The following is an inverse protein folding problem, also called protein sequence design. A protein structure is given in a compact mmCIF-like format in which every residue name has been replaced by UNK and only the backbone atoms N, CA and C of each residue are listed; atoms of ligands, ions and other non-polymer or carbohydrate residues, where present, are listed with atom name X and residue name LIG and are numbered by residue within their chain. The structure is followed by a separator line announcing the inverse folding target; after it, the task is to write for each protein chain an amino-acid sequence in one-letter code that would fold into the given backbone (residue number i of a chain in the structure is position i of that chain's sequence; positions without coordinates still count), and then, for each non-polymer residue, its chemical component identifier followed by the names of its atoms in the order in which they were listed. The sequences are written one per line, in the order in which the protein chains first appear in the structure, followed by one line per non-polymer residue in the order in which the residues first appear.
data_IF_371516246245
#
_entry.id   IF_371516246245
#
_cell.length_a   1.000
_cell.length_b   1.000
_cell.length_c   1.000
_cell.angle_alpha   90.00
_cell.angle_beta   90.00
_cell.angle_gamma   90.00
#
_symmetry.space_group_name_H-M   'P 1'
#
loop_
_entity.id
_entity.type
_entity.pdbx_description
1 polymer ?
#
# COMPACT_ATOMS: atom_id res chain seq x y z
N UNK A 1 48.12 33.16 -8.77
CA UNK A 1 46.98 32.71 -9.55
C UNK A 1 46.59 31.40 -8.85
N UNK A 2 45.75 31.38 -7.62
CA UNK A 2 45.56 29.89 -6.74
C UNK A 2 44.03 29.51 -7.46
N UNK A 3 44.22 28.69 -8.31
CA UNK A 3 42.98 27.73 -8.27
C UNK A 3 43.11 26.72 -7.07
N UNK A 4 42.40 26.99 -6.08
CA UNK A 4 42.39 25.95 -5.85
C UNK A 4 40.75 25.85 -5.17
N UNK A 5 40.01 25.19 -6.38
CA UNK A 5 38.87 25.03 -6.32
C UNK A 5 39.06 23.12 -6.21
N UNK A 6 39.07 22.39 -5.12
CA UNK A 6 38.79 21.26 -4.83
C UNK A 6 37.65 21.42 -3.51
N UNK A 7 36.25 21.50 -3.74
CA UNK A 7 35.13 20.68 -2.81
C UNK A 7 33.99 19.94 -3.54
N UNK A 8 34.30 19.71 -4.94
CA UNK A 8 33.07 19.23 -5.74
C UNK A 8 33.26 17.98 -5.57
N UNK A 9 33.55 16.48 -5.37
CA UNK A 9 33.30 15.63 -5.36
C UNK A 9 33.00 15.05 -4.03
N UNK A 10 32.82 15.90 -3.06
CA UNK A 10 32.29 14.86 -1.72
C UNK A 10 30.63 15.65 -1.90
N UNK A 11 30.71 16.88 -2.81
CA UNK A 11 28.60 16.78 -2.93
C UNK A 11 28.18 15.92 -4.06
N UNK A 12 28.73 15.55 -5.40
CA UNK A 12 28.82 15.12 -5.98
C UNK A 12 28.20 13.31 -5.62
N UNK A 13 29.22 12.52 -4.99
CA UNK A 13 28.98 11.53 -4.08
C UNK A 13 27.62 11.70 -3.23
N UNK A 14 27.67 12.53 -2.22
CA UNK A 14 25.99 12.95 -1.70
C UNK A 14 25.10 12.91 -2.69
N UNK A 15 25.11 13.50 -3.77
CA UNK A 15 23.99 13.63 -5.14
C UNK A 15 23.64 12.36 -5.15
N UNK A 16 24.51 12.01 -6.08
CA UNK A 16 24.21 10.45 -6.20
C UNK A 16 23.89 9.42 -5.43
N UNK A 17 24.14 9.19 -3.97
CA UNK A 17 23.84 8.88 -2.54
C UNK A 17 22.44 9.17 -2.79
N UNK A 18 21.97 10.03 -2.26
CA UNK A 18 20.90 10.46 -2.36
C UNK A 18 19.82 9.74 -3.25
N UNK A 19 20.53 10.61 -4.59
CA UNK A 19 19.37 9.44 -5.70
C UNK A 19 19.30 7.77 -5.36
N UNK A 20 20.24 7.21 -5.09
CA UNK A 20 20.51 6.05 -4.82
C UNK A 20 19.34 5.32 -3.44
N UNK A 21 19.28 6.05 -2.75
CA UNK A 21 18.16 5.85 -1.80
C UNK A 21 17.06 6.19 -2.12
N UNK A 22 16.58 7.13 -3.15
CA UNK A 22 15.33 7.79 -3.37
C UNK A 22 15.03 6.59 -4.52
N UNK A 23 15.69 6.00 -5.36
CA UNK A 23 15.71 4.78 -6.26
C UNK A 23 15.25 3.54 -5.48
N UNK A 24 16.28 3.16 -4.22
CA UNK A 24 15.52 1.75 -3.14
C UNK A 24 14.05 1.82 -3.02
N UNK A 25 13.76 3.30 -2.47
CA UNK A 25 12.38 3.79 -1.55
C UNK A 25 11.40 3.21 -2.77
N UNK A 26 11.57 3.94 -4.38
CA UNK A 26 10.91 4.45 -5.45
C UNK A 26 10.46 2.49 -5.75
N UNK A 27 11.79 1.71 -5.59
CA UNK A 27 11.20 -0.02 -6.23
C UNK A 27 10.73 -0.32 -4.70
N UNK A 28 10.53 -0.05 -3.61
CA UNK A 28 9.48 -0.51 -2.60
C UNK A 28 8.32 -0.36 -2.88
N UNK A 29 8.15 0.86 -3.02
CA UNK A 29 7.11 1.96 -3.44
C UNK A 29 6.10 0.62 -4.58
N UNK A 30 7.04 1.12 -5.48
CA UNK A 30 6.86 0.12 -6.76
C UNK A 30 5.91 -1.49 -6.41
N UNK A 31 6.75 -1.72 -5.61
CA UNK A 31 6.26 -3.25 -5.26
C UNK A 31 5.12 -3.10 -4.39
N UNK A 32 4.61 -2.47 -3.82
CA UNK A 32 3.29 -2.13 -2.68
C UNK A 32 2.32 -1.27 -3.97
N UNK A 33 2.59 -1.05 -4.87
CA UNK A 33 1.52 -0.59 -5.81
C UNK A 33 1.22 -1.70 -6.76
N UNK A 34 1.84 -2.33 -6.99
CA UNK A 34 1.72 -3.82 -7.31
C UNK A 34 0.79 -4.81 -6.74
N UNK A 35 1.35 -4.61 -5.16
CA UNK A 35 0.01 -5.37 -4.58
C UNK A 35 -1.40 -4.81 -4.15
N UNK A 36 -1.22 -3.44 -3.98
CA UNK A 36 -2.63 -2.70 -4.51
C UNK A 36 -3.50 -3.06 -5.97
N UNK A 37 -2.75 -2.68 -6.80
CA UNK A 37 -3.71 -3.64 -7.90
C UNK A 37 -4.05 -4.85 -7.69
N UNK A 38 -3.22 -5.89 -7.31
CA UNK A 38 -4.00 -7.04 -7.04
C UNK A 38 -4.87 -7.27 -5.94
N UNK A 39 -4.66 -6.78 -5.02
CA UNK A 39 -5.52 -6.60 -4.12
C UNK A 39 -7.34 -6.12 -4.21
N UNK A 40 -7.15 -4.99 -5.35
CA UNK A 40 -8.47 -4.54 -6.20
C UNK A 40 -9.08 -5.29 -7.11
N UNK A 41 -7.85 -6.19 -7.92
CA UNK A 41 -8.68 -7.70 -8.49
C UNK A 41 -9.05 -8.21 -7.75
N UNK A 42 -8.52 -8.30 -6.76
CA UNK A 42 -8.78 -9.67 -6.03
C UNK A 42 -10.44 -9.90 -5.61
N UNK A 43 -10.61 -8.38 -4.59
CA UNK A 43 -12.00 -8.11 -3.81
C UNK A 43 -12.92 -8.17 -4.80
N UNK A 44 -12.43 -7.53 -6.33
CA UNK A 44 -13.81 -7.69 -7.34
C UNK A 44 -14.20 -9.21 -7.68
N UNK A 45 -12.96 -10.02 -7.37
CA UNK A 45 -13.47 -11.60 -7.80
C UNK A 45 -13.70 -12.16 -6.56
N UNK A 46 -13.90 -11.50 -5.67
CA UNK A 46 -13.72 -12.23 -4.22
C UNK A 46 -13.06 -12.96 -3.85
N UNK A 47 -12.03 -13.02 -3.91
CA UNK A 47 -10.88 -14.59 -4.17
C UNK A 47 -10.09 -14.42 -2.84
N UNK A 48 -10.55 -14.79 -1.83
CA UNK A 48 -10.36 -14.53 0.05
C UNK A 48 -8.76 -15.26 -0.01
N UNK A 49 -8.42 -16.22 -1.01
CA UNK A 49 -7.52 -16.97 -0.28
C UNK A 49 -6.46 -16.38 -1.56
N UNK A 50 -6.29 -15.46 -2.55
CA UNK A 50 -5.83 -14.84 -2.94
C UNK A 50 -5.70 -13.52 -2.16
N UNK A 51 -6.53 -13.34 -1.67
CA UNK A 51 -6.56 -11.89 -0.83
C UNK A 51 -5.47 -11.98 0.75
N UNK A 52 -5.67 -13.01 0.94
CA UNK A 52 -4.97 -13.48 2.32
C UNK A 52 -3.45 -13.47 1.95
N UNK A 53 -3.11 -14.28 0.80
CA UNK A 53 -1.31 -14.61 0.32
C UNK A 53 -1.45 -12.88 0.08
N UNK A 54 -2.10 -12.08 -0.60
CA UNK A 54 -1.94 -10.85 -0.75
C UNK A 54 -1.31 -9.70 -0.03
N UNK A 55 -2.08 -10.40 1.61
CA UNK A 55 -1.62 -9.75 2.80
C UNK A 55 -0.42 -9.78 3.23
N UNK A 56 -0.20 -11.68 3.40
CA UNK A 56 1.22 -11.73 3.79
C UNK A 56 2.30 -11.16 3.00
N UNK A 57 2.15 -11.33 1.85
CA UNK A 57 3.42 -9.97 1.09
C UNK A 57 3.66 -8.59 1.44
N UNK A 58 2.31 -8.06 1.05
CA UNK A 58 2.08 -6.82 2.53
C UNK A 58 3.03 -6.60 3.41
N UNK A 59 2.69 -7.87 4.58
CA UNK A 59 3.66 -7.81 5.74
C UNK A 59 4.89 -7.73 5.60
N UNK A 60 5.46 -8.35 4.29
CA UNK A 60 6.91 -8.50 4.32
C UNK A 60 7.44 -7.75 3.66
N UNK A 61 6.85 -6.62 2.62
CA UNK A 61 7.12 -5.67 1.86
C UNK A 61 6.85 -4.29 2.25
N UNK A 62 6.13 -3.80 3.51
CA UNK A 62 5.87 -2.77 4.37
C UNK A 62 7.27 -2.40 5.21
N UNK A 63 7.93 -3.35 5.80
CA UNK A 63 8.86 -3.34 6.78
C UNK A 63 10.09 -2.90 6.00
N UNK A 64 10.51 -3.36 4.56
CA UNK A 64 11.63 -3.08 3.62
C UNK A 64 11.23 -1.59 3.22
N UNK A 65 9.93 -1.06 2.62
CA UNK A 65 9.28 0.43 2.38
C UNK A 65 9.75 1.06 3.49
N UNK A 66 9.85 1.09 4.76
CA UNK A 66 9.71 1.58 5.66
C UNK A 66 11.30 2.41 5.94
N UNK A 67 12.12 1.34 5.88
CA UNK A 67 13.27 0.86 6.20
C UNK A 67 14.29 2.06 5.00
N UNK A 68 13.69 1.59 3.86
CA UNK A 68 14.37 2.46 2.42
C UNK A 68 13.87 3.81 2.88
N UNK A 69 12.53 4.13 3.14
CA UNK A 69 12.54 5.70 3.85
C UNK A 69 12.98 6.36 4.70
N UNK A 70 13.54 5.60 5.99
CA UNK A 70 14.13 6.04 7.32
C UNK A 70 15.80 6.14 6.32
N UNK A 71 16.39 5.39 6.43
CA UNK A 71 17.67 5.21 5.30
C UNK A 71 18.08 6.51 4.91
N UNK A 72 17.09 7.19 3.84
CA UNK A 72 16.64 8.63 3.05
C UNK A 72 16.45 9.89 3.72
N UNK A 73 15.84 9.12 5.06
CA UNK A 73 15.38 10.58 5.79
C UNK A 73 16.81 10.52 6.45
N UNK A 74 17.13 9.47 7.45
CA UNK A 74 18.73 9.65 7.93
C UNK A 74 19.33 10.74 7.23
N UNK A 75 19.82 10.03 5.91
CA UNK A 75 20.71 11.19 5.07
C UNK A 75 20.30 12.27 4.57
N UNK A 76 19.14 12.39 4.84
CA UNK A 76 18.66 14.01 4.15
C UNK A 76 19.31 14.81 5.32
N UNK A 77 18.81 14.20 7.07
CA UNK A 77 19.17 15.03 8.24
C UNK A 77 20.65 15.09 7.92
N UNK A 78 21.67 14.40 8.42
CA UNK A 78 23.28 14.68 7.55
C UNK A 78 23.53 15.50 6.41
N UNK A 79 22.64 15.72 5.37
CA UNK A 79 22.91 16.54 4.76
C UNK A 79 22.64 17.79 5.15
N UNK A 80 21.68 18.22 6.33
CA UNK A 80 20.84 19.33 6.72
C UNK A 80 21.88 19.31 7.28
N UNK A 81 22.21 18.84 8.71
CA UNK A 81 23.58 19.40 9.80
C UNK A 81 24.29 19.81 8.79
N UNK A 82 24.97 19.11 7.95
CA UNK A 82 26.56 19.50 7.23
C UNK A 82 25.99 20.73 6.50
N UNK A 83 25.32 20.89 5.65
CA UNK A 83 24.43 22.54 4.85
C UNK A 83 24.30 23.70 5.78
N UNK A 84 24.24 23.39 6.88
CA UNK A 84 23.20 24.52 7.80
C UNK A 84 22.19 24.72 7.44
N UNK A 85 21.30 24.17 6.84
CA UNK A 85 19.83 24.39 6.08
C UNK A 85 18.88 24.00 7.28
N UNK A 86 17.75 24.88 7.32
CA UNK A 86 16.71 25.25 8.37
C UNK A 86 15.86 23.49 8.20
N UNK A 87 15.96 23.56 6.41
CA UNK A 87 14.90 21.72 6.55
C UNK A 87 15.78 20.71 5.49
N UNK A 88 14.92 19.62 5.31
CA UNK A 88 15.31 18.34 4.92
C UNK A 88 15.20 19.15 3.15
N UNK A 89 14.18 20.14 2.89
CA UNK A 89 14.38 20.32 1.22
C UNK A 89 15.25 21.56 0.67
N UNK A 90 15.81 22.36 2.15
CA UNK A 90 16.61 23.77 1.84
C UNK A 90 17.99 22.80 1.56
N UNK A 91 18.11 21.72 2.40
CA UNK A 91 19.19 20.48 2.24
C UNK A 91 19.41 19.70 0.87
N UNK A 92 18.33 19.38 0.74
CA UNK A 92 18.52 18.72 -1.10
C UNK A 92 18.45 19.79 -2.03
N UNK A 93 17.74 20.89 -1.86
CA UNK A 93 18.33 21.90 -2.98
C UNK A 93 19.74 22.64 -2.80
N UNK A 94 20.16 22.78 -1.73
CA UNK A 94 21.61 23.18 -1.41
C UNK A 94 22.29 22.30 -2.44
N UNK A 95 22.26 20.74 -1.83
CA UNK A 95 22.70 20.18 -2.46
C UNK A 95 22.71 19.92 -3.97
N UNK A 96 21.59 20.31 -4.62
CA UNK A 96 21.21 20.13 -5.95
C UNK A 96 22.03 21.45 -6.42
N UNK A 97 22.18 22.64 -5.75
CA UNK A 97 22.61 23.66 -6.38
C UNK A 97 24.47 23.67 -6.69
N UNK A 98 24.90 22.75 -5.59
CA UNK A 98 26.30 22.82 -5.24
C UNK A 98 26.84 21.00 -6.43
N UNK A 99 26.30 20.62 -7.50
CA UNK A 99 26.12 19.30 -7.48
C UNK A 99 26.49 19.71 -9.40
N UNK A 100 27.33 18.94 -9.94
CA UNK A 100 26.77 18.84 -11.48
C UNK A 100 25.62 18.40 -12.65
N UNK A 101 25.56 19.32 -13.51
CA UNK A 101 24.70 18.54 -14.27
C UNK A 101 24.40 17.50 -14.35
N UNK A 102 24.66 16.60 -14.03
CA UNK A 102 24.55 15.03 -14.47
C UNK A 102 24.09 14.72 -12.88
N UNK A 103 24.28 14.93 -12.05
CA UNK A 103 23.96 14.26 -11.21
C UNK A 103 22.93 15.06 -10.75
N UNK A 104 22.71 16.42 -11.03
CA UNK A 104 21.68 17.04 -10.83
C UNK A 104 20.52 16.50 -11.15
N UNK A 105 20.35 16.30 -13.04
CA UNK A 105 19.33 15.71 -13.24
C UNK A 105 18.96 14.32 -12.94
N UNK A 106 19.95 13.56 -12.14
CA UNK A 106 19.79 12.05 -11.94
C UNK A 106 19.05 12.39 -10.34
N UNK A 107 18.97 12.81 -9.58
CA UNK A 107 17.88 13.34 -8.88
C UNK A 107 17.13 13.77 -8.93
N UNK A 108 17.09 14.81 -9.49
CA UNK A 108 15.84 15.15 -10.23
C UNK A 108 14.62 14.61 -10.42
N UNK A 109 14.86 13.36 -11.47
CA UNK A 109 14.52 12.07 -11.91
C UNK A 109 13.79 11.20 -10.98
N UNK A 110 15.12 10.95 -10.10
CA UNK A 110 14.25 10.00 -8.97
C UNK A 110 13.51 10.59 -8.13
N UNK A 111 13.42 11.77 -7.25
CA UNK A 111 12.62 12.65 -6.90
C UNK A 111 11.48 12.15 -7.90
N UNK A 112 11.05 12.86 -8.95
CA UNK A 112 10.21 12.95 -10.10
C UNK A 112 9.11 11.69 -9.67
N UNK A 113 10.17 10.47 -10.22
CA UNK A 113 9.89 9.04 -10.20
C UNK A 113 8.87 8.78 -8.38
N UNK A 114 9.81 8.95 -7.45
CA UNK A 114 9.63 8.56 -6.35
C UNK A 114 7.91 9.15 -5.94
N UNK A 115 7.34 10.35 -6.38
CA UNK A 115 6.41 10.99 -6.01
C UNK A 115 5.43 10.59 -7.19
N UNK A 116 5.61 10.44 -7.80
CA UNK A 116 4.49 9.58 -8.87
C UNK A 116 4.05 8.73 -7.93
N UNK A 117 5.06 7.43 -8.07
CA UNK A 117 5.18 6.17 -7.59
C UNK A 117 3.99 6.13 -6.11
N UNK A 118 4.39 6.98 -5.15
CA UNK A 118 3.89 7.35 -4.03
C UNK A 118 2.50 8.03 -3.91
N UNK A 119 2.55 8.39 -4.96
CA UNK A 119 1.00 9.47 -5.20
C UNK A 119 -0.13 8.19 -5.98
N UNK A 120 0.51 7.72 -7.03
CA UNK A 120 -0.37 6.26 -7.35
C UNK A 120 -0.93 5.27 -6.36
N UNK A 121 -0.04 5.08 -5.27
CA UNK A 121 0.12 3.69 -4.51
C UNK A 121 -1.33 4.64 -3.78
N UNK A 122 -1.09 5.66 -3.29
CA UNK A 122 -2.11 6.54 -2.00
C UNK A 122 -3.49 6.34 -2.84
N UNK A 123 -3.67 6.68 -4.15
CA UNK A 123 -5.02 6.63 -4.63
C UNK A 123 -5.18 5.25 -4.86
N UNK A 124 -4.29 4.29 -5.09
CA UNK A 124 -4.76 2.53 -4.90
C UNK A 124 -5.19 2.37 -3.86
N UNK A 125 -4.55 2.55 -3.03
CA UNK A 125 -5.06 2.46 -1.71
C UNK A 125 -6.36 2.87 -1.31
N UNK A 126 -6.65 4.40 -1.61
CA UNK A 126 -8.04 4.90 -1.59
C UNK A 126 -9.06 4.12 -1.37
N UNK A 127 -8.74 3.85 -3.08
CA UNK A 127 -9.66 2.80 -4.19
C UNK A 127 -9.84 1.68 -3.06
N UNK A 128 -8.99 0.72 -2.76
CA UNK A 128 -9.12 -0.57 -2.10
C UNK A 128 -10.07 -0.01 -0.85
N UNK A 129 -9.79 0.91 0.17
CA UNK A 129 -9.91 1.27 1.45
C UNK A 129 -12.05 0.91 0.98
N UNK A 130 -12.41 1.97 0.14
CA UNK A 130 -13.61 2.23 -0.40
C UNK A 130 -14.49 0.84 -0.93
N UNK A 131 -14.02 0.39 -1.64
CA UNK A 131 -14.29 -1.29 -1.98
C UNK A 131 -14.17 -2.09 -0.68
N UNK A 132 -13.39 -2.14 -0.20
CA UNK A 132 -13.10 -3.21 1.05
C UNK A 132 -14.36 -2.71 1.95
N UNK A 133 -15.05 -1.47 2.47
CA UNK A 133 -16.23 -0.89 2.72
C UNK A 133 -17.03 -1.08 2.55
N UNK A 134 -17.40 -1.15 1.20
CA UNK A 134 -18.45 -1.55 0.40
C UNK A 134 -18.87 -2.80 0.66
N UNK A 135 -17.84 -3.88 0.33
CA UNK A 135 -18.07 -5.22 0.60
C UNK A 135 -18.46 -5.58 1.92
N UNK A 136 -17.90 -4.63 3.03
CA UNK A 136 -18.38 -4.96 4.50
C UNK A 136 -19.76 -4.82 4.84
N UNK A 137 -20.57 -3.86 4.03
CA UNK A 137 -21.78 -3.42 3.79
C UNK A 137 -22.56 -3.92 3.36
N UNK A 138 -22.39 -4.48 2.13
CA UNK A 138 -23.08 -5.67 1.60
C UNK A 138 -23.11 -7.12 2.53
N UNK A 139 -21.64 -7.13 3.00
CA UNK A 139 -22.48 -8.70 3.50
C UNK A 139 -23.34 -8.53 5.33
N UNK A 140 -23.11 -6.90 5.64
CA UNK A 140 -23.93 -6.87 6.87
C UNK A 140 -25.04 -7.06 6.33
N UNK A 141 -25.62 -6.59 4.86
CA UNK A 141 -27.06 -6.39 5.19
C UNK A 141 -27.70 -7.18 4.50
N UNK A 142 -26.60 -8.13 3.58
CA UNK A 142 -26.96 -9.78 3.21
C UNK A 142 -27.15 -10.72 5.07
N UNK A 143 -26.30 -10.61 5.44
CA UNK A 143 -26.54 -11.04 7.09
C UNK A 143 -27.87 -10.83 7.95
N UNK A 144 -28.33 -9.51 7.45
CA UNK A 144 -29.72 -9.31 8.60
C UNK A 144 -30.39 -9.22 7.85
N UNK A 145 -30.79 -8.85 6.46
CA UNK A 145 -32.31 -10.02 5.54
C UNK A 145 -31.48 -11.63 5.69
N UNK A 146 -30.59 -12.42 5.74
CA UNK A 146 -30.80 -13.76 6.07
C UNK A 146 -31.38 -14.16 7.50
N UNK A 147 -30.88 -13.16 8.71
CA UNK A 147 -31.46 -13.03 10.10
C UNK A 147 -33.01 -13.18 10.18
N UNK A 148 -33.38 -12.11 9.34
CA UNK A 148 -34.77 -11.36 9.02
C UNK A 148 -35.78 -13.09 8.60
N UNK A 149 -35.10 -13.78 7.42
CA UNK A 149 -35.72 -14.48 6.46
C UNK A 149 -36.00 -15.71 6.97
N UNK A 150 -34.97 -15.97 7.92
CA UNK A 150 -35.00 -17.47 8.97
C UNK A 150 -35.64 -16.88 10.40
N UNK A 151 -35.32 -15.77 10.85
CA UNK A 151 -36.58 -15.88 12.21
C UNK A 151 -37.75 -15.40 12.30
N UNK A 152 -37.80 -14.55 11.10
CA UNK A 152 -39.22 -14.61 10.75
C UNK A 152 -40.19 -15.29 10.06
N UNK A 153 -39.65 -17.06 9.44
CA UNK A 153 -40.28 -17.92 8.75
C UNK A 153 -41.30 -18.56 10.34
N UNK A 154 -42.41 -18.76 10.67
CA UNK A 154 -43.18 -19.04 11.26
C UNK A 154 -43.38 -20.66 11.18
N UNK A 155 -42.60 -21.17 10.14
CA UNK A 155 -43.01 -22.25 9.46
C UNK A 155 -41.85 -23.44 9.92
N UNK A 156 -40.40 -22.52 10.03
CA UNK A 156 -39.29 -22.91 10.34
C UNK A 156 -38.66 -24.38 10.40
N UNK A 157 -39.12 -25.46 9.66
CA UNK A 157 -37.90 -26.71 9.54
C UNK A 157 -37.22 -26.76 8.54
N UNK A 158 -36.33 -26.11 8.61
CA UNK A 158 -34.65 -26.03 8.06
C UNK A 158 -33.79 -27.41 9.10
N UNK A 159 -33.58 -28.40 8.18
CA UNK A 159 -32.68 -29.72 8.38
C UNK A 159 -31.36 -28.95 7.82
N UNK A 160 -29.99 -29.58 8.65
CA UNK A 160 -29.08 -29.75 8.84
C UNK A 160 -28.15 -28.71 6.93
N UNK A 161 -28.67 -28.89 5.94
CA UNK A 161 -28.47 -28.33 4.57
C UNK A 161 -29.76 -26.69 4.49
N UNK A 162 -30.16 -26.35 5.11
CA UNK A 162 -31.42 -25.41 4.90
C UNK A 162 -32.05 -25.64 3.69
N UNK A 163 -32.55 -27.03 3.65
CA UNK A 163 -33.45 -27.40 2.70
C UNK A 163 -34.99 -27.69 3.28
N UNK A 164 -35.55 -26.96 3.20
CA UNK A 164 -37.07 -27.19 3.22
C UNK A 164 -38.12 -28.38 3.59
N UNK A 165 -37.99 -28.48 5.38
CA UNK A 165 -38.93 -29.75 5.51
C UNK A 165 -40.09 -29.74 5.77
N UNK A 166 -40.85 -30.29 5.30
CA UNK A 166 -42.50 -30.61 5.81
C UNK A 166 -42.77 -31.81 6.87
N UNK A 167 -43.57 -30.85 7.86
CA UNK A 167 -43.76 -31.67 9.42
C UNK A 167 -45.31 -32.25 8.79
N UNK A 168 -44.85 -33.60 8.62
CA UNK A 168 -45.91 -34.49 8.45
C UNK A 168 -46.68 -34.63 9.50
N UNK A 169 -48.53 -35.35 9.30
CA UNK A 169 -49.57 -35.33 10.67
C UNK A 169 -48.59 -36.33 11.74
N UNK A 170 -48.61 -35.31 12.62
CA UNK A 170 -47.94 -35.94 14.36
C UNK A 170 -46.70 -35.59 14.63
N UNK A 171 -46.13 -34.44 13.95
CA UNK A 171 -44.97 -34.05 14.30
C UNK A 171 -43.56 -34.21 13.96
N UNK A 172 -43.80 -35.49 13.64
CA UNK A 172 -42.25 -36.14 12.99
C UNK A 172 -41.95 -35.93 11.39
N UNK A 173 -40.69 -35.19 11.54
CA UNK A 173 -39.70 -34.78 11.03
C UNK A 173 -39.41 -35.95 9.21
N UNK A 174 -40.69 -35.74 8.24
CA UNK A 174 -40.61 -37.06 7.61
C UNK A 174 -39.39 -36.38 6.05
N UNK A 175 -38.35 -36.37 5.85
CA UNK A 175 -37.31 -36.89 4.74
C UNK A 175 -38.35 -37.20 3.42
N UNK A 176 -38.22 -36.22 2.61
CA UNK A 176 -38.98 -36.19 1.05
C UNK A 176 -37.55 -36.89 0.45
N UNK A 177 -37.62 -37.61 -1.00
CA UNK A 177 -36.77 -38.30 -1.42
C UNK A 177 -36.80 -38.23 -2.89
#
# INVERSE_FOLDING_TARGET
MKYESAPSHGIDEKCTLLADLLHRETLQYRRLLRLAWRQNSYMRRQDVDRLDANAREWARYLPLADEARIARERFVREVVAATGAASGEEGVQKLRDNTDEKARKHLDRTLEELKEVSTRLARQNELNRQLAEFCLDLAREETELFKKAVLSDPTGCYGQNAQATTRGAGGVLVKQA
#
